data_IF_332992035769
#
_entry.id   IF_332992035769
#
_cell.length_a   1.000
_cell.length_b   1.000
_cell.length_c   1.000
_cell.angle_alpha   90.00
_cell.angle_beta   90.00
_cell.angle_gamma   90.00
#
_symmetry.space_group_name_H-M   'P 1'
#
loop_
_entity.id
_entity.type
_entity.pdbx_description
1 polymer ?
#
# COMPACT_ATOMS: atom_id res chain seq x y z
N UNK A 1 38.02 -38.32 24.97
CA UNK A 1 36.72 -37.47 25.42
C UNK A 1 35.84 -37.26 23.96
N UNK A 2 35.01 -37.90 24.03
CA UNK A 2 33.99 -38.45 22.63
C UNK A 2 32.71 -37.11 23.01
N UNK A 3 32.82 -35.71 22.27
CA UNK A 3 31.41 -35.01 22.60
C UNK A 3 30.92 -35.38 21.70
N UNK A 4 29.31 -36.31 21.85
CA UNK A 4 28.31 -36.77 21.30
C UNK A 4 27.66 -35.56 20.84
N UNK A 5 28.10 -35.14 19.27
CA UNK A 5 27.00 -33.77 19.39
C UNK A 5 25.62 -34.11 18.61
N UNK A 6 24.87 -34.52 19.40
CA UNK A 6 23.35 -34.48 19.50
C UNK A 6 22.76 -33.29 18.63
N UNK A 7 22.21 -33.99 17.45
CA UNK A 7 21.68 -32.99 16.80
C UNK A 7 20.50 -33.25 16.87
N UNK A 8 19.55 -32.32 17.33
CA UNK A 8 18.47 -31.64 17.50
C UNK A 8 17.37 -31.40 16.17
N UNK A 9 16.76 -32.42 15.91
CA UNK A 9 16.00 -32.59 14.57
C UNK A 9 14.79 -31.70 14.83
N UNK A 10 15.10 -30.19 14.20
CA UNK A 10 13.52 -29.42 14.23
C UNK A 10 12.92 -30.28 13.04
N UNK A 11 11.66 -30.08 13.77
CA UNK A 11 10.29 -30.91 13.10
C UNK A 11 9.26 -29.65 12.67
N UNK A 12 10.16 -28.69 11.29
CA UNK A 12 9.50 -28.27 10.69
C UNK A 12 9.03 -28.62 9.71
N UNK A 13 7.47 -28.13 9.76
CA UNK A 13 6.43 -28.37 8.82
C UNK A 13 6.89 -27.78 7.22
N UNK A 14 8.01 -27.97 6.50
CA UNK A 14 8.25 -27.72 5.14
C UNK A 14 6.84 -28.21 3.83
N UNK A 15 6.52 -27.64 3.49
CA UNK A 15 5.37 -27.50 2.12
C UNK A 15 6.30 -27.41 1.10
N UNK A 16 6.73 -28.94 0.78
CA UNK A 16 7.22 -28.26 -0.61
C UNK A 16 6.06 -29.10 -1.52
N UNK A 17 6.07 -27.33 -2.22
CA UNK A 17 5.62 -27.01 -3.06
C UNK A 17 6.26 -27.25 -4.30
N UNK A 18 6.30 -28.33 -5.10
CA UNK A 18 6.90 -28.83 -6.00
C UNK A 18 6.02 -28.60 -7.41
N UNK A 19 6.60 -27.54 -7.62
CA UNK A 19 5.95 -26.67 -9.00
C UNK A 19 7.43 -26.51 -9.92
N UNK A 20 6.47 -26.65 -11.46
CA UNK A 20 7.86 -26.75 -12.71
C UNK A 20 8.58 -25.60 -12.19
N UNK A 21 9.84 -25.56 -13.42
CA UNK A 21 10.64 -24.47 -13.09
C UNK A 21 10.04 -23.39 -13.67
N UNK A 22 10.64 -22.36 -12.79
CA UNK A 22 10.46 -20.66 -14.23
C UNK A 22 11.48 -20.97 -15.38
N UNK A 23 11.29 -19.93 -16.11
CA UNK A 23 12.36 -19.93 -17.25
C UNK A 23 13.54 -19.09 -16.88
N UNK A 24 13.85 -18.86 -15.62
CA UNK A 24 14.70 -18.15 -15.02
C UNK A 24 15.78 -18.44 -14.47
N UNK A 25 15.83 -20.27 -14.18
CA UNK A 25 16.73 -21.24 -13.18
C UNK A 25 16.75 -21.02 -12.35
N UNK A 26 16.27 -20.02 -10.94
CA UNK A 26 16.52 -19.78 -9.72
C UNK A 26 15.43 -20.87 -9.34
N UNK A 27 16.30 -22.39 -8.72
CA UNK A 27 15.71 -22.39 -7.95
C UNK A 27 15.27 -22.26 -6.69
N UNK A 28 13.12 -22.68 -7.02
CA UNK A 28 12.32 -22.16 -5.98
C UNK A 28 12.35 -22.50 -4.84
N UNK A 29 12.86 -21.52 -3.80
CA UNK A 29 13.13 -21.61 -2.46
C UNK A 29 12.01 -22.22 -1.20
N UNK A 30 12.16 -23.55 -1.01
CA UNK A 30 11.09 -23.49 -0.16
C UNK A 30 10.10 -22.68 1.00
N UNK A 31 8.82 -22.54 0.80
CA UNK A 31 8.82 -21.52 1.72
C UNK A 31 8.44 -21.97 2.96
N UNK A 32 8.83 -21.24 3.87
CA UNK A 32 8.46 -22.04 5.75
C UNK A 32 7.53 -21.20 6.30
N UNK A 33 6.50 -21.84 6.87
CA UNK A 33 5.46 -21.56 7.94
C UNK A 33 6.48 -21.44 9.28
N UNK A 34 6.30 -20.33 9.78
CA UNK A 34 7.32 -20.22 11.11
C UNK A 34 5.93 -20.13 12.11
N UNK A 35 5.77 -21.11 13.58
CA UNK A 35 4.91 -21.22 14.77
C UNK A 35 5.23 -20.21 15.39
N UNK A 36 4.15 -19.81 15.96
CA UNK A 36 4.36 -18.84 17.19
C UNK A 36 5.45 -19.44 18.25
N UNK A 37 5.52 -21.08 18.37
CA UNK A 37 6.33 -21.32 19.44
C UNK A 37 8.15 -21.36 19.31
N UNK A 38 8.12 -20.88 17.92
CA UNK A 38 9.74 -20.85 17.08
C UNK A 38 9.96 -19.54 17.12
N UNK A 39 10.09 -18.59 18.33
CA UNK A 39 10.14 -17.57 17.94
C UNK A 39 11.61 -17.51 17.59
N UNK A 40 12.65 -18.05 18.53
CA UNK A 40 13.92 -17.91 18.50
C UNK A 40 14.38 -18.54 17.25
N UNK A 41 13.87 -19.18 16.13
CA UNK A 41 13.95 -19.76 14.76
C UNK A 41 13.88 -18.40 14.23
N UNK A 42 12.77 -17.69 14.41
CA UNK A 42 12.28 -16.08 13.44
C UNK A 42 13.88 -15.52 13.31
N UNK A 43 14.88 -15.21 14.38
CA UNK A 43 15.87 -14.64 13.85
C UNK A 43 16.57 -15.36 12.94
N UNK A 44 16.64 -16.60 13.13
CA UNK A 44 18.07 -17.66 12.56
C UNK A 44 17.64 -17.75 10.90
N UNK A 45 16.01 -17.26 10.69
CA UNK A 45 15.43 -17.63 9.20
C UNK A 45 15.47 -16.11 8.58
N UNK A 46 15.23 -14.85 9.38
CA UNK A 46 15.81 -13.72 8.82
C UNK A 46 16.89 -14.02 8.31
N UNK A 47 18.38 -14.22 8.88
CA UNK A 47 19.31 -14.12 8.23
C UNK A 47 19.57 -15.37 6.80
N UNK A 48 18.25 -15.98 6.46
CA UNK A 48 18.60 -17.26 5.74
C UNK A 48 17.76 -17.27 4.31
N UNK A 49 16.48 -16.51 4.62
CA UNK A 49 15.71 -16.16 3.72
C UNK A 49 14.90 -14.91 3.93
N UNK A 50 14.74 -14.20 2.74
CA UNK A 50 13.83 -12.96 2.10
C UNK A 50 12.36 -12.85 2.25
N UNK A 51 11.86 -14.41 2.61
CA UNK A 51 10.42 -14.55 2.55
C UNK A 51 10.05 -15.86 3.64
N UNK A 52 9.16 -15.24 4.59
CA UNK A 52 8.13 -16.64 5.45
C UNK A 52 7.14 -15.92 5.59
N UNK A 53 6.32 -17.04 5.64
CA UNK A 53 4.65 -17.05 6.32
C UNK A 53 4.88 -17.49 7.91
N UNK A 54 4.41 -16.20 8.57
CA UNK A 54 3.70 -16.33 9.40
C UNK A 54 2.65 -17.12 9.91
N UNK A 55 2.20 -18.21 10.93
CA UNK A 55 1.06 -18.73 11.02
C UNK A 55 0.44 -18.00 12.07
N UNK A 56 0.91 -16.96 12.67
CA UNK A 56 0.44 -16.08 13.67
C UNK A 56 0.21 -14.49 13.25
N UNK A 57 -0.69 -13.81 14.06
CA UNK A 57 -0.77 -12.44 13.83
C UNK A 57 1.00 -11.75 14.22
N UNK A 58 1.41 -11.08 13.61
CA UNK A 58 2.92 -10.52 14.18
C UNK A 58 2.51 -9.16 15.62
N UNK A 59 0.89 -8.73 15.49
CA UNK A 59 0.41 -7.80 16.61
C UNK A 59 0.57 -8.56 18.31
N UNK A 60 0.05 -10.08 17.56
CA UNK A 60 0.11 -11.00 18.73
C UNK A 60 1.39 -11.08 19.93
N UNK A 61 2.20 -11.01 19.64
CA UNK A 61 3.71 -10.60 20.22
C UNK A 61 4.34 -9.52 21.09
N UNK A 62 3.59 -9.35 21.56
CA UNK A 62 3.40 -7.88 22.75
C UNK A 62 4.41 -7.05 23.53
N UNK A 63 5.80 -7.71 23.31
CA UNK A 63 6.70 -8.43 24.52
C UNK A 63 8.02 -8.28 23.87
N UNK A 64 8.39 -8.84 22.35
CA UNK A 64 10.24 -9.32 22.34
C UNK A 64 9.97 -9.16 21.17
N UNK A 65 9.48 -7.91 20.14
CA UNK A 65 9.52 -7.42 19.17
C UNK A 65 9.97 -6.02 18.53
N UNK A 66 10.05 -5.53 19.64
CA UNK A 66 10.69 -4.02 20.15
C UNK A 66 11.96 -3.53 18.52
N UNK A 67 12.37 -4.67 17.50
CA UNK A 67 13.54 -4.36 17.00
C UNK A 67 12.97 -4.77 15.34
N UNK A 68 11.50 -5.61 15.28
CA UNK A 68 11.08 -5.72 14.15
C UNK A 68 9.85 -4.56 13.60
N UNK A 69 9.35 -3.76 14.70
CA UNK A 69 8.43 -2.69 14.82
C UNK A 69 9.18 -1.84 14.41
N UNK A 70 10.40 -1.34 14.51
CA UNK A 70 11.37 0.09 14.19
C UNK A 70 10.76 0.33 12.93
N UNK A 71 9.51 0.14 12.05
CA UNK A 71 8.58 1.30 11.26
C UNK A 71 7.98 2.03 12.27
N UNK A 72 7.47 3.30 12.97
CA UNK A 72 6.17 3.56 13.39
C UNK A 72 5.15 3.68 12.62
N UNK A 73 4.45 2.59 12.74
CA UNK A 73 3.29 2.58 12.21
C UNK A 73 2.36 3.07 14.01
N UNK A 74 2.25 4.29 13.80
CA UNK A 74 1.49 4.96 15.18
C UNK A 74 -0.22 4.31 14.35
N UNK A 75 -0.49 3.72 15.95
CA UNK A 75 -1.98 3.16 15.39
C UNK A 75 -2.59 4.76 15.90
N UNK A 76 -4.05 5.50 15.34
CA UNK A 76 -4.71 5.94 15.25
C UNK A 76 -5.46 5.85 16.22
N UNK A 77 -4.88 6.32 17.71
CA UNK A 77 -5.71 6.39 18.62
C UNK A 77 -6.02 8.09 19.35
N UNK A 78 -7.22 8.39 18.49
CA UNK A 78 -8.09 9.45 18.80
C UNK A 78 -7.98 9.65 20.11
N UNK A 79 -7.16 10.66 20.93
CA UNK A 79 -7.00 11.34 21.90
C UNK A 79 -6.21 12.33 22.01
N UNK A 80 -7.11 13.43 22.80
CA UNK A 80 -6.52 14.92 22.56
C UNK A 80 -5.44 14.95 23.68
N UNK A 81 -4.35 15.75 22.98
CA UNK A 81 -3.12 15.83 23.89
C UNK A 81 -2.00 15.84 23.03
N UNK A 82 -1.56 17.05 22.69
CA UNK A 82 -0.28 17.89 22.22
C UNK A 82 1.08 16.69 21.92
N UNK A 83 1.63 16.30 21.25
CA UNK A 83 2.74 15.47 20.66
C UNK A 83 3.11 15.25 19.28
N UNK A 84 2.71 15.94 18.75
CA UNK A 84 3.36 15.25 17.07
C UNK A 84 4.63 15.40 16.83
N UNK A 85 4.88 14.19 16.90
CA UNK A 85 5.99 13.32 16.19
C UNK A 85 5.87 13.43 14.79
N UNK A 86 6.44 15.29 13.98
CA UNK A 86 6.57 15.40 12.90
C UNK A 86 7.69 13.88 12.07
N UNK A 87 6.57 13.00 11.39
CA UNK A 87 7.14 12.53 10.53
C UNK A 87 8.06 13.11 9.19
N UNK A 88 9.50 13.05 9.03
CA UNK A 88 9.84 13.89 8.37
C UNK A 88 10.21 12.48 6.73
N UNK A 89 10.05 13.21 5.78
CA UNK A 89 10.37 12.56 4.79
C UNK A 89 11.97 12.44 4.85
N UNK A 90 12.71 11.32 4.87
CA UNK A 90 13.88 12.05 4.64
C UNK A 90 14.63 11.60 3.26
N UNK A 91 14.05 11.06 2.09
CA UNK A 91 14.71 10.28 0.89
C UNK A 91 13.22 10.07 -0.01
N UNK A 92 13.41 10.04 -0.99
CA UNK A 92 12.26 9.74 -1.97
C UNK A 92 12.82 8.85 -3.33
N UNK A 93 12.98 7.85 -3.53
CA UNK A 93 13.68 7.22 -4.58
C UNK A 93 12.58 6.21 -5.72
N UNK A 94 12.79 7.13 -6.90
CA UNK A 94 11.69 6.29 -7.99
C UNK A 94 10.25 7.13 -7.98
N UNK A 95 9.24 6.95 -9.00
CA UNK A 95 7.97 7.31 -9.21
C UNK A 95 7.52 7.74 -8.23
N UNK A 96 6.33 8.45 -7.53
CA UNK A 96 5.22 8.43 -6.44
C UNK A 96 3.79 8.53 -7.80
N UNK A 97 3.22 7.62 -7.33
CA UNK A 97 2.15 7.34 -7.77
C UNK A 97 1.17 8.79 -8.05
N UNK A 98 1.12 9.54 -7.10
CA UNK A 98 0.09 10.78 -6.90
C UNK A 98 1.12 11.83 -7.12
N UNK A 99 2.02 11.71 -7.94
CA UNK A 99 2.60 12.89 -8.55
C UNK A 99 3.06 12.88 -9.77
N UNK A 100 3.50 11.81 -10.33
CA UNK A 100 4.36 11.51 -11.08
C UNK A 100 3.61 10.62 -12.27
N UNK A 101 2.56 10.28 -11.75
CA UNK A 101 1.23 9.59 -12.61
C UNK A 101 -0.24 10.32 -13.39
N UNK A 102 -0.69 9.84 -14.24
CA UNK A 102 -1.88 10.56 -14.07
C UNK A 102 -2.82 9.97 -12.41
N UNK A 103 -3.52 11.42 -12.58
CA UNK A 103 -4.11 11.03 -10.58
C UNK A 103 -5.84 12.09 -10.75
N UNK A 104 -6.41 11.52 -10.26
CA UNK A 104 -7.35 12.67 -9.26
C UNK A 104 -7.21 13.79 -8.96
N UNK A 105 -7.63 14.98 -9.04
CA UNK A 105 -7.22 16.04 -8.06
C UNK A 105 -7.38 15.66 -6.69
N UNK A 106 -8.27 14.83 -6.04
CA UNK A 106 -8.11 14.80 -4.57
C UNK A 106 -7.22 14.02 -4.44
N UNK A 107 -6.61 13.66 -4.81
CA UNK A 107 -5.18 12.53 -4.89
C UNK A 107 -3.96 13.33 -4.87
N UNK A 108 -4.06 14.78 -5.74
CA UNK A 108 -2.45 15.12 -5.90
C UNK A 108 -1.87 16.09 -4.69
N UNK A 109 -0.81 15.47 -4.60
CA UNK A 109 0.41 15.88 -3.64
C UNK A 109 1.29 17.02 -3.66
N UNK A 110 1.31 17.66 -5.35
CA UNK A 110 1.68 19.13 -5.63
C UNK A 110 0.59 19.93 -4.96
N UNK A 111 -0.84 19.86 -5.41
CA UNK A 111 -2.44 20.79 -4.54
C UNK A 111 -2.86 20.03 -3.65
N UNK A 112 -2.17 19.77 -2.32
CA UNK A 112 -3.07 19.02 -1.55
C UNK A 112 -4.39 19.52 -1.08
N UNK A 113 -5.30 18.45 -1.48
CA UNK A 113 -6.66 18.95 -1.32
C UNK A 113 -7.52 19.69 -0.17
N UNK A 114 -6.83 19.42 1.00
CA UNK A 114 -7.10 20.07 2.42
C UNK A 114 -6.80 21.28 2.41
N UNK A 115 -5.44 21.55 1.75
CA UNK A 115 -4.53 22.54 1.64
C UNK A 115 -4.79 23.74 1.02
N UNK A 116 -4.92 23.39 -0.76
CA UNK A 116 -4.89 24.35 -1.50
C UNK A 116 -6.24 24.62 -2.51
N UNK A 117 -6.45 25.60 -2.92
CA UNK A 117 -8.35 25.89 -4.01
C UNK A 117 -8.18 24.64 -4.46
N UNK A 118 -9.29 24.19 -4.25
CA UNK A 118 -9.89 22.73 -5.66
C UNK A 118 -9.82 22.77 -6.88
N UNK A 119 -9.56 24.30 -7.18
CA UNK A 119 -9.34 24.46 -8.74
C UNK A 119 -8.05 24.17 -9.40
N UNK A 120 -7.05 24.53 -8.32
CA UNK A 120 -5.36 24.62 -9.00
C UNK A 120 -5.01 22.93 -9.44
N UNK A 121 -4.82 22.69 -10.33
CA UNK A 121 -4.70 21.16 -10.97
C UNK A 121 -2.80 21.28 -11.45
N UNK A 122 -2.40 20.21 -11.43
CA UNK A 122 -0.84 19.43 -11.76
C UNK A 122 -1.49 18.87 -13.00
N UNK A 123 0.00 19.04 -13.70
CA UNK A 123 -0.32 18.37 -15.13
C UNK A 123 -0.67 17.04 -15.62
N UNK A 124 -0.61 16.66 -14.42
CA UNK A 124 -1.35 14.77 -14.23
C UNK A 124 -2.17 14.45 -13.91
N UNK A 125 -2.88 15.56 -13.57
CA UNK A 125 -4.26 15.44 -12.91
C UNK A 125 -5.20 15.30 -14.08
N UNK A 126 -6.61 14.53 -13.36
CA UNK A 126 -7.68 14.36 -14.26
C UNK A 126 -8.60 14.38 -13.59
N UNK A 127 -9.61 14.77 -14.62
CA UNK A 127 -11.50 14.67 -13.71
C UNK A 127 -11.54 13.53 -13.23
N UNK A 128 -12.19 13.45 -11.97
CA UNK A 128 -12.71 12.12 -11.59
C UNK A 128 -14.31 11.72 -11.88
N UNK A 129 -14.87 12.59 -12.41
CA UNK A 129 -15.67 12.79 -13.43
C UNK A 129 -15.89 12.59 -14.73
N UNK A 130 -14.79 13.09 -15.61
CA UNK A 130 -15.42 12.71 -16.99
C UNK A 130 -13.77 11.78 -17.53
N UNK A 131 -13.22 11.53 -16.45
CA UNK A 131 -12.08 10.60 -16.76
C UNK A 131 -10.76 11.34 -18.40
N UNK A 132 -11.03 12.69 -18.01
CA UNK A 132 -10.09 13.56 -18.92
C UNK A 132 -8.95 14.72 -18.40
N UNK A 133 -7.90 14.91 -18.92
CA UNK A 133 -7.21 16.05 -18.76
C UNK A 133 -7.86 17.10 -17.98
N UNK A 134 -6.99 17.44 -17.01
CA UNK A 134 -7.69 18.63 -15.93
C UNK A 134 -7.54 20.06 -16.85
N UNK A 135 -8.20 20.59 -17.09
CA UNK A 135 -9.69 21.19 -16.55
C UNK A 135 -10.38 20.62 -18.08
N UNK A 136 -11.49 19.98 -17.08
CA UNK A 136 -12.87 19.58 -17.92
C UNK A 136 -13.62 20.53 -18.08
N UNK A 137 -14.80 20.66 -19.02
CA UNK A 137 -15.53 21.91 -18.99
C UNK A 137 -16.47 22.53 -17.99
N UNK A 138 -16.99 21.21 -17.08
CA UNK A 138 -17.24 21.39 -16.02
C UNK A 138 -16.45 21.55 -14.51
N UNK A 139 -15.48 22.47 -14.66
CA UNK A 139 -14.47 22.06 -13.34
C UNK A 139 -14.35 23.29 -12.53
N UNK A 140 -14.81 24.48 -13.56
CA UNK A 140 -14.84 25.30 -11.63
C UNK A 140 -16.72 25.83 -11.70
N UNK A 141 -17.61 24.91 -12.48
CA UNK A 141 -18.35 25.08 -12.98
C UNK A 141 -20.09 25.43 -11.31
N UNK A 142 -19.98 26.33 -11.02
CA UNK A 142 -21.08 26.90 -10.13
C UNK A 142 -21.87 25.86 -9.09
N UNK A 143 -22.75 24.90 -10.24
CA UNK A 143 -23.50 24.13 -9.68
C UNK A 143 -22.79 22.98 -9.27
N UNK A 144 -21.78 22.13 -10.15
CA UNK A 144 -21.08 20.70 -9.86
C UNK A 144 -19.63 21.05 -10.33
N UNK A 145 -18.61 21.83 -9.49
CA UNK A 145 -17.85 22.09 -9.77
C UNK A 145 -16.94 20.39 -9.82
N UNK A 146 -16.31 20.03 -10.66
CA UNK A 146 -16.01 18.88 -11.02
C UNK A 146 -14.57 18.63 -9.86
N UNK A 147 -13.88 19.93 -9.71
CA UNK A 147 -12.46 19.81 -9.29
C UNK A 147 -12.96 19.60 -7.88
N UNK A 148 -14.05 19.62 -6.83
CA UNK A 148 -14.12 19.29 -5.84
C UNK A 148 -14.42 17.70 -5.63
N UNK A 149 -14.55 17.14 -7.22
CA UNK A 149 -14.85 15.31 -6.77
C UNK A 149 -13.84 14.74 -6.23
N UNK A 150 -14.49 13.86 -5.30
CA UNK A 150 -13.44 13.09 -4.32
C UNK A 150 -14.83 11.55 -4.54
N UNK A 151 -13.64 10.47 -4.57
CA UNK A 151 -14.04 9.13 -4.40
C UNK A 151 -14.49 8.73 -2.90
N UNK A 152 -14.37 10.07 -1.87
CA UNK A 152 -15.23 9.29 -0.95
C UNK A 152 -16.29 9.61 -0.52
N UNK A 153 -17.18 10.66 -1.48
CA UNK A 153 -18.10 10.93 -1.37
C UNK A 153 -19.22 10.22 -2.64
N UNK A 154 -19.85 9.36 -2.12
CA UNK A 154 -20.80 8.40 -3.16
C UNK A 154 -21.42 9.27 -3.85
N UNK A 155 -22.17 10.35 -4.19
CA UNK A 155 -22.54 11.78 -5.37
C UNK A 155 -21.76 11.32 -6.23
N UNK A 156 -20.08 11.97 -6.37
CA UNK A 156 -19.17 11.78 -7.09
C UNK A 156 -19.00 10.26 -8.07
N UNK A 157 -19.16 9.22 -7.41
CA UNK A 157 -19.12 7.69 -7.83
C UNK A 157 -20.47 7.41 -8.91
N UNK A 158 -21.54 8.02 -8.17
CA UNK A 158 -22.77 7.99 -9.09
C UNK A 158 -22.52 9.06 -9.93
N UNK A 159 -22.20 10.02 -10.00
CA UNK A 159 -22.12 10.91 -11.86
C UNK A 159 -21.57 10.50 -12.79
N UNK A 160 -20.13 9.84 -11.68
CA UNK A 160 -18.75 9.20 -12.99
C UNK A 160 -19.05 8.31 -13.78
N UNK A 161 -20.19 6.76 -12.54
CA UNK A 161 -20.89 6.38 -13.36
C UNK A 161 -21.77 6.17 -14.45
N UNK A 162 -22.79 7.69 -14.01
CA UNK A 162 -24.03 8.01 -15.37
C UNK A 162 -23.15 8.41 -16.32
N UNK A 163 -21.98 8.91 -16.48
CA UNK A 163 -21.35 9.73 -17.45
C UNK A 163 -20.49 8.65 -18.25
N UNK A 164 -20.16 7.47 -17.76
CA UNK A 164 -19.61 6.59 -18.67
C UNK A 164 -20.31 5.90 -19.27
N UNK A 165 -21.42 5.53 -18.53
CA UNK A 165 -23.01 4.96 -19.02
C UNK A 165 -23.55 5.77 -20.37
N UNK A 166 -23.35 7.30 -20.52
CA UNK A 166 -24.25 7.90 -21.35
C UNK A 166 -22.80 8.18 -22.64
N UNK A 167 -20.97 8.13 -22.70
CA UNK A 167 -20.50 7.87 -23.57
C UNK A 167 -20.48 6.23 -24.18
N UNK A 168 -20.74 5.20 -23.39
CA UNK A 168 -21.01 4.14 -23.48
C UNK A 168 -22.21 4.56 -25.13
N UNK A 169 -23.00 5.28 -24.60
CA UNK A 169 -24.47 4.90 -25.71
C UNK A 169 -24.33 5.81 -26.67
N UNK A 170 -23.58 6.93 -27.03
CA UNK A 170 -22.62 7.81 -27.70
C UNK A 170 -22.01 6.94 -28.69
N UNK A 171 -22.27 7.19 -29.90
CA UNK A 171 -21.51 6.41 -30.91
C UNK A 171 -20.38 7.57 -31.16
N UNK A 172 -19.04 6.82 -30.94
CA UNK A 172 -17.97 7.67 -31.30
C UNK A 172 -17.99 7.77 -32.66
N UNK A 173 -18.12 8.86 -33.33
CA UNK A 173 -18.01 9.86 -34.27
C UNK A 173 -16.43 9.94 -34.96
#
# INVERSE_FOLDING_TARGET
MEVKEEKETIKSAAIEIISSPSPDGTPIRPIFCLKKTNMEKIRKFDEIEDCFILDFDPSDIETSLHRISTLPVSSFTDNDGGGGGDLSVVAEKGQVACRDYPHSRHLCIKYPFDKTPHENYCKLCYCYVCDCAAPCKDWKDSKSAHCNASEKDGEWKEQRRLKRKQEIKLPKS
#
